data_IF_937065295317
#
_entry.id   IF_937065295317
#
_cell.length_a   1.000
_cell.length_b   1.000
_cell.length_c   1.000
_cell.angle_alpha   90.00
_cell.angle_beta   90.00
_cell.angle_gamma   90.00
#
_symmetry.space_group_name_H-M   'P 1'
#
loop_
_entity.id
_entity.type
_entity.pdbx_description
1 polymer ?
#
# COMPACT_ATOMS: atom_id res chain seq x y z
N UNK A 1 21.76 -9.10 -23.05
CA UNK A 1 22.25 -7.85 -22.53
C UNK A 1 23.45 -8.17 -21.55
N UNK A 2 24.74 -7.86 -21.94
CA UNK A 2 25.57 -8.04 -21.09
C UNK A 2 25.74 -6.74 -20.58
N UNK A 3 26.25 -6.41 -19.22
CA UNK A 3 27.12 -5.80 -18.55
C UNK A 3 27.64 -4.59 -19.65
N UNK A 4 28.17 -5.20 -20.41
CA UNK A 4 28.74 -3.62 -20.78
C UNK A 4 28.17 -3.46 -22.02
N UNK A 5 26.83 -4.33 -22.75
CA UNK A 5 26.01 -3.91 -23.76
C UNK A 5 25.22 -2.85 -22.91
N UNK A 6 24.94 -2.58 -21.65
CA UNK A 6 23.89 -1.86 -20.82
C UNK A 6 24.58 -0.81 -20.89
N UNK A 7 25.60 -0.54 -20.33
CA UNK A 7 26.86 0.35 -19.98
C UNK A 7 27.00 1.40 -21.55
N UNK A 8 26.74 0.54 -22.38
CA UNK A 8 26.74 1.37 -23.88
C UNK A 8 25.94 1.74 -24.09
N UNK A 9 24.64 1.09 -23.74
CA UNK A 9 22.95 1.45 -24.28
C UNK A 9 22.69 2.64 -23.07
N UNK A 10 23.14 3.02 -22.00
CA UNK A 10 22.80 4.06 -20.89
C UNK A 10 23.44 5.31 -21.71
N UNK A 11 25.16 4.95 -21.97
CA UNK A 11 25.74 6.06 -22.39
C UNK A 11 25.43 6.70 -24.23
N UNK A 12 25.27 5.66 -24.51
CA UNK A 12 24.29 6.67 -25.86
C UNK A 12 22.63 7.27 -25.91
N UNK A 13 22.49 7.18 -24.59
CA UNK A 13 21.37 8.00 -24.54
C UNK A 13 21.46 9.37 -24.44
N UNK A 14 20.91 10.54 -25.05
CA UNK A 14 20.69 11.40 -24.18
C UNK A 14 20.86 12.11 -23.18
N UNK A 15 21.33 13.27 -22.80
CA UNK A 15 22.00 13.19 -21.26
C UNK A 15 20.05 13.43 -20.43
N UNK A 16 18.71 13.94 -20.80
CA UNK A 16 18.05 13.70 -20.52
C UNK A 16 17.17 12.44 -20.11
N UNK A 17 17.29 11.10 -20.96
CA UNK A 17 17.15 9.91 -20.33
C UNK A 17 18.18 9.21 -19.97
N UNK A 18 19.25 9.68 -19.62
CA UNK A 18 20.86 9.32 -18.83
C UNK A 18 19.83 9.53 -17.00
N UNK A 19 19.51 11.05 -17.16
CA UNK A 19 18.89 11.47 -16.13
C UNK A 19 17.49 10.58 -15.17
N UNK A 20 16.55 10.44 -16.57
CA UNK A 20 15.86 9.45 -16.18
C UNK A 20 16.13 7.63 -15.43
N UNK A 21 16.76 7.31 -16.40
CA UNK A 21 17.59 6.09 -15.59
C UNK A 21 18.22 6.15 -14.16
N UNK A 22 19.09 7.23 -13.68
CA UNK A 22 19.50 7.38 -12.52
C UNK A 22 18.05 8.03 -11.78
N UNK A 23 17.64 8.58 -11.84
CA UNK A 23 16.18 8.89 -10.90
C UNK A 23 15.60 7.69 -10.62
N UNK A 24 15.28 6.88 -11.72
CA UNK A 24 14.69 5.12 -11.87
C UNK A 24 15.12 4.45 -10.55
N UNK A 25 16.57 4.43 -10.97
CA UNK A 25 17.39 3.48 -10.26
C UNK A 25 17.29 4.52 -9.06
N UNK A 26 17.45 5.18 -8.46
CA UNK A 26 17.53 6.19 -7.06
C UNK A 26 15.92 5.52 -6.04
N UNK A 27 15.12 5.59 -6.69
CA UNK A 27 13.45 5.16 -6.94
C UNK A 27 13.75 3.38 -6.23
N UNK A 28 14.33 2.93 -7.00
CA UNK A 28 14.22 1.16 -6.66
C UNK A 28 15.26 1.30 -5.74
N UNK A 29 16.33 1.63 -5.59
CA UNK A 29 16.91 1.54 -4.20
C UNK A 29 16.13 1.80 -2.56
N UNK A 30 15.52 3.13 -3.40
CA UNK A 30 14.37 3.69 -1.86
C UNK A 30 13.35 2.84 -1.61
N UNK A 31 12.83 2.06 -2.71
CA UNK A 31 11.92 0.80 -2.42
C UNK A 31 12.26 -0.29 -1.46
N UNK A 32 13.45 -0.68 -1.84
CA UNK A 32 14.32 -1.91 -1.19
C UNK A 32 14.47 -1.36 0.13
N UNK A 33 14.76 -0.25 0.71
CA UNK A 33 14.78 -0.04 2.13
C UNK A 33 13.63 0.29 2.82
N UNK A 34 12.43 0.58 1.72
CA UNK A 34 11.30 1.18 2.73
C UNK A 34 10.45 -0.72 2.68
N UNK A 35 10.91 -1.89 1.64
CA UNK A 35 10.24 -2.67 1.89
C UNK A 35 10.37 -3.13 3.39
N UNK A 36 9.26 -3.20 4.04
CA UNK A 36 9.23 -3.71 5.64
C UNK A 36 9.75 -5.05 5.69
N UNK A 37 11.13 -5.58 6.44
CA UNK A 37 11.60 -6.32 6.50
C UNK A 37 10.30 -7.27 7.66
N UNK A 38 9.11 -7.38 6.83
CA UNK A 38 8.26 -8.17 7.23
C UNK A 38 8.11 -9.36 8.32
N UNK A 39 9.23 -9.31 9.07
CA UNK A 39 8.87 -9.99 10.10
C UNK A 39 7.03 -9.16 10.19
N UNK A 40 6.58 -9.47 10.36
CA UNK A 40 5.07 -9.32 10.54
C UNK A 40 4.86 -9.90 12.01
N UNK A 41 5.25 -8.85 12.52
CA UNK A 41 4.88 -9.44 14.70
C UNK A 41 4.02 -9.95 14.28
N UNK A 42 3.37 -10.93 14.64
CA UNK A 42 2.25 -11.39 15.08
C UNK A 42 1.46 -10.53 16.09
N UNK A 43 1.02 -9.44 15.33
CA UNK A 43 0.50 -8.45 16.18
C UNK A 43 -1.50 -9.07 16.46
N UNK A 44 -1.18 -9.52 17.70
CA UNK A 44 -2.34 -10.26 18.23
C UNK A 44 -3.27 -8.69 18.47
N UNK A 45 -3.91 -8.25 17.29
CA UNK A 45 -5.34 -7.68 16.94
C UNK A 45 -6.37 -7.51 17.99
N UNK A 46 -6.28 -8.85 18.44
CA UNK A 46 -7.57 -9.66 19.09
C UNK A 46 -7.48 -8.74 21.12
N UNK A 47 -6.43 -8.58 20.88
CA UNK A 47 -5.95 -8.57 22.37
C UNK A 47 -5.45 -6.95 22.70
N UNK A 48 -5.62 -6.04 21.37
CA UNK A 48 -4.64 -4.66 21.33
C UNK A 48 -5.71 -3.93 22.03
N UNK A 49 -5.37 -2.90 22.98
CA UNK A 49 -6.04 -1.79 23.39
C UNK A 49 -6.93 -1.49 22.96
N UNK A 50 -6.21 -1.11 22.03
CA UNK A 50 -7.00 0.04 20.84
C UNK A 50 -8.34 -0.67 20.01
N UNK A 51 -8.74 -1.95 19.80
CA UNK A 51 -9.28 -2.73 18.96
C UNK A 51 -10.76 -2.96 20.22
N UNK A 52 -10.86 -2.44 21.50
CA UNK A 52 -11.30 -3.13 22.74
C UNK A 52 -12.61 -1.99 22.65
N UNK A 53 -12.56 -1.03 21.91
CA UNK A 53 -14.14 -0.14 21.65
C UNK A 53 -15.11 -1.15 20.66
N UNK A 54 -14.62 -2.26 19.90
CA UNK A 54 -15.79 -2.76 19.22
C UNK A 54 -15.76 -4.23 19.36
N UNK A 55 -14.99 -4.52 20.67
CA UNK A 55 -15.30 -6.12 20.69
C UNK A 55 -16.90 -6.42 21.74
N UNK A 56 -17.29 -5.37 21.90
CA UNK A 56 -19.13 -5.33 22.99
C UNK A 56 -19.67 -5.38 21.27
N UNK A 57 -19.60 -5.06 20.46
CA UNK A 57 -20.47 -4.58 19.39
C UNK A 57 -21.22 -5.63 18.85
N UNK A 58 -22.07 -6.56 19.15
CA UNK A 58 -22.48 -7.29 18.64
C UNK A 58 -23.01 -7.44 16.95
N UNK A 59 -23.08 -6.20 16.98
CA UNK A 59 -24.01 -5.81 15.96
C UNK A 59 -22.65 -5.71 14.24
N UNK A 60 -21.39 -5.94 14.36
CA UNK A 60 -20.47 -5.80 13.87
C UNK A 60 -19.95 -7.20 13.88
N UNK A 61 -20.17 -8.43 14.25
CA UNK A 61 -20.20 -9.51 14.31
C UNK A 61 -19.90 -9.80 12.75
N UNK A 62 -21.42 -9.26 11.75
CA UNK A 62 -21.13 -9.24 10.40
C UNK A 62 -20.76 -7.81 10.06
N UNK A 63 -19.32 -7.26 10.23
CA UNK A 63 -19.32 -5.86 9.41
C UNK A 63 -19.87 -5.64 7.90
N UNK A 64 -19.45 -6.73 7.46
CA UNK A 64 -20.04 -6.63 5.60
C UNK A 64 -21.39 -6.10 5.69
N UNK A 65 -22.23 -6.74 6.72
CA UNK A 65 -23.55 -6.56 6.57
C UNK A 65 -23.91 -5.10 7.26
N UNK A 66 -23.41 -5.06 8.30
CA UNK A 66 -23.39 -3.28 9.22
C UNK A 66 -22.88 -2.66 7.99
N UNK A 67 -21.87 -2.39 7.70
CA UNK A 67 -21.66 -1.48 6.92
C UNK A 67 -22.59 -1.17 5.53
N UNK A 68 -23.19 -2.39 5.03
CA UNK A 68 -24.17 -2.61 3.84
C UNK A 68 -25.17 -1.34 4.33
N UNK A 69 -25.54 -2.13 5.61
CA UNK A 69 -27.11 -1.60 6.00
C UNK A 69 -26.92 0.26 6.57
N UNK A 70 -25.50 0.74 6.74
CA UNK A 70 -25.61 1.69 7.16
C UNK A 70 -25.24 2.68 5.77
N UNK A 71 -25.01 2.08 4.63
CA UNK A 71 -25.19 2.94 3.65
C UNK A 71 -25.94 3.05 2.81
N UNK A 72 -27.12 2.20 3.12
CA UNK A 72 -28.38 1.83 2.73
C UNK A 72 -29.29 3.37 3.65
N UNK A 73 -29.37 2.91 4.70
CA UNK A 73 -29.66 3.89 5.83
C UNK A 73 -29.29 5.11 5.89
N UNK A 74 -28.41 5.68 6.01
CA UNK A 74 -27.69 6.88 5.65
C UNK A 74 -27.34 7.85 4.43
N UNK A 75 -27.23 7.08 3.39
CA UNK A 75 -26.45 7.58 2.01
C UNK A 75 -27.63 7.31 1.08
N UNK A 76 -28.41 6.82 0.97
CA UNK A 76 -29.84 5.94 -0.11
C UNK A 76 -30.47 7.43 -0.15
N UNK A 77 -30.92 8.26 0.73
CA UNK A 77 -31.87 9.47 0.96
C UNK A 77 -31.37 10.52 0.52
N UNK A 78 -29.80 11.05 -0.23
CA UNK A 78 -29.71 11.84 -0.47
C UNK A 78 -29.90 12.27 -2.23
N UNK A 79 -30.58 10.94 -2.97
CA UNK A 79 -31.53 11.19 -4.17
C UNK A 79 -33.35 11.59 -3.49
N UNK A 80 -33.21 13.05 -3.52
CA UNK A 80 -34.47 13.85 -3.66
C UNK A 80 -34.02 15.06 -4.29
#
# INVERSE_FOLDING_TARGET
MTQEELLNDFLSLPTEAQRQVLNFIAFLKKYRETEPTSQATDVDLVNDPFIGMWRERQDLANSTAWVRSVRENEWSKSRG
#
